data_IF_722246497299
#
_entry.id   IF_722246497299
#
_cell.length_a   1.000
_cell.length_b   1.000
_cell.length_c   1.000
_cell.angle_alpha   90.00
_cell.angle_beta   90.00
_cell.angle_gamma   90.00
#
_symmetry.space_group_name_H-M   'P 1'
#
loop_
_entity.id
_entity.type
_entity.pdbx_description
1 polymer ?
#
# COMPACT_ATOMS: atom_id res chain seq x y z
N UNK A 1 34.92 -21.60 -26.72
CA UNK A 1 35.27 -22.76 -27.86
C UNK A 1 35.93 -24.19 -27.02
N UNK A 2 36.61 -23.43 -26.08
CA UNK A 2 37.45 -24.36 -25.05
C UNK A 2 36.87 -25.29 -24.08
N UNK A 3 35.27 -24.40 -23.67
CA UNK A 3 34.62 -25.97 -22.57
C UNK A 3 34.13 -26.95 -23.51
N UNK A 4 33.63 -26.68 -24.50
CA UNK A 4 33.02 -27.37 -25.76
C UNK A 4 34.34 -29.29 -26.19
N UNK A 5 35.52 -28.37 -25.70
CA UNK A 5 36.94 -29.59 -26.52
C UNK A 5 37.05 -30.02 -24.99
N UNK A 6 36.92 -29.35 -23.43
CA UNK A 6 37.06 -30.22 -22.72
C UNK A 6 35.74 -31.41 -22.03
N UNK A 7 34.61 -31.31 -22.52
CA UNK A 7 33.69 -32.15 -22.74
C UNK A 7 33.82 -33.58 -23.31
N UNK A 8 33.86 -32.95 -24.74
CA UNK A 8 34.51 -34.05 -25.83
C UNK A 8 35.48 -34.95 -25.23
N UNK A 9 36.43 -34.15 -24.77
CA UNK A 9 37.81 -35.16 -24.58
C UNK A 9 37.33 -35.86 -23.01
N UNK A 10 36.52 -35.61 -21.93
CA UNK A 10 35.88 -36.78 -20.62
C UNK A 10 35.22 -37.40 -21.39
N UNK A 11 34.28 -37.47 -21.96
CA UNK A 11 33.58 -38.34 -22.92
C UNK A 11 34.29 -39.14 -23.41
N UNK A 12 35.12 -39.09 -24.21
CA UNK A 12 36.11 -39.85 -24.89
C UNK A 12 36.87 -40.99 -23.81
N UNK A 13 37.44 -40.43 -22.87
CA UNK A 13 38.36 -40.97 -22.09
C UNK A 13 37.10 -41.78 -20.71
N UNK A 14 35.94 -41.40 -20.82
CA UNK A 14 35.22 -41.64 -20.19
C UNK A 14 34.38 -43.36 -20.77
N UNK A 15 34.50 -43.03 -21.83
CA UNK A 15 34.26 -44.11 -22.89
C UNK A 15 35.55 -45.12 -23.08
N UNK A 16 36.59 -44.94 -22.72
CA UNK A 16 37.71 -45.83 -23.29
C UNK A 16 37.92 -46.53 -21.86
N UNK A 17 37.93 -45.65 -20.94
CA UNK A 17 37.78 -46.63 -19.72
C UNK A 17 36.22 -47.74 -19.31
N UNK A 18 35.25 -47.13 -19.62
CA UNK A 18 34.04 -48.60 -19.56
C UNK A 18 34.76 -49.33 -20.21
N UNK A 19 35.13 -49.24 -21.25
CA UNK A 19 35.81 -50.26 -22.75
C UNK A 19 36.89 -50.43 -21.80
N UNK A 20 37.80 -50.19 -21.18
CA UNK A 20 39.05 -51.23 -20.43
C UNK A 20 38.42 -51.81 -19.50
N UNK A 21 37.62 -51.31 -18.63
CA UNK A 21 36.67 -52.25 -17.58
C UNK A 21 36.47 -53.53 -18.01
N UNK A 22 35.58 -53.68 -18.98
CA UNK A 22 34.80 -54.61 -19.95
C UNK A 22 36.03 -55.31 -20.48
N UNK A 23 36.93 -55.21 -20.80
CA UNK A 23 38.21 -56.16 -21.59
C UNK A 23 38.56 -56.87 -19.82
N UNK A 24 38.66 -56.00 -19.07
CA UNK A 24 39.12 -56.72 -17.69
C UNK A 24 38.13 -57.64 -17.43
N UNK A 25 37.07 -57.34 -17.08
CA UNK A 25 35.66 -58.34 -16.70
C UNK A 25 35.41 -59.33 -17.78
N UNK A 26 36.16 -59.57 -18.74
CA UNK A 26 35.79 -60.79 -19.65
C UNK A 26 37.31 -61.63 -19.72
N UNK A 27 38.15 -61.22 -19.11
CA UNK A 27 39.96 -62.03 -18.92
C UNK A 27 39.59 -62.32 -16.90
N UNK A 28 38.99 -62.02 -16.50
CA UNK A 28 39.59 -62.37 -14.95
C UNK A 28 37.92 -62.04 -14.11
N UNK A 29 37.87 -63.47 -13.63
CA UNK A 29 36.30 -63.85 -12.60
C UNK A 29 36.50 -62.79 -11.34
N UNK A 30 36.50 -61.59 -11.58
CA UNK A 30 36.52 -60.92 -9.95
C UNK A 30 35.21 -60.70 -9.69
N UNK A 31 34.87 -61.28 -8.65
CA UNK A 31 33.18 -61.45 -8.18
C UNK A 31 32.71 -60.36 -7.86
N UNK A 32 33.65 -59.04 -7.03
CA UNK A 32 32.66 -58.17 -6.44
C UNK A 32 33.60 -56.84 -7.02
N UNK A 33 34.50 -56.19 -7.34
CA UNK A 33 35.18 -55.44 -7.89
C UNK A 33 34.88 -54.43 -8.88
N UNK A 34 34.35 -55.08 -9.92
CA UNK A 34 34.12 -54.82 -11.25
C UNK A 34 32.93 -53.66 -11.57
N UNK A 35 32.03 -53.86 -10.41
CA UNK A 35 30.93 -52.81 -11.13
C UNK A 35 30.71 -51.61 -10.24
N UNK A 36 31.87 -51.55 -9.09
CA UNK A 36 32.32 -50.05 -8.62
C UNK A 36 33.25 -49.49 -9.50
N UNK A 37 33.94 -49.86 -11.04
CA UNK A 37 34.66 -49.23 -11.80
C UNK A 37 34.01 -48.68 -12.78
N UNK A 38 32.62 -49.40 -12.85
CA UNK A 38 31.74 -48.76 -13.84
C UNK A 38 31.36 -47.79 -13.72
N UNK A 39 30.98 -47.37 -12.50
CA UNK A 39 30.12 -46.56 -11.71
C UNK A 39 31.58 -44.68 -11.26
N UNK A 40 32.54 -45.48 -11.45
CA UNK A 40 33.52 -44.30 -11.57
C UNK A 40 33.33 -43.86 -13.07
N UNK A 41 33.23 -44.43 -14.34
CA UNK A 41 32.99 -43.85 -15.53
C UNK A 41 31.49 -43.30 -15.57
N UNK A 42 30.71 -43.48 -14.95
CA UNK A 42 29.13 -43.07 -15.09
C UNK A 42 29.26 -41.54 -14.22
N UNK A 43 29.85 -41.34 -13.41
CA UNK A 43 30.47 -40.43 -12.65
C UNK A 43 31.05 -39.40 -13.08
N UNK A 44 32.17 -39.88 -13.92
CA UNK A 44 33.28 -38.67 -14.40
C UNK A 44 31.92 -38.18 -16.24
N UNK A 45 31.11 -38.79 -16.41
CA UNK A 45 30.36 -38.26 -17.70
C UNK A 45 28.97 -37.55 -16.73
N UNK A 46 28.79 -37.86 -15.77
CA UNK A 46 27.42 -37.36 -14.66
C UNK A 46 27.84 -35.32 -14.21
N UNK A 47 29.31 -35.07 -14.51
CA UNK A 47 29.96 -33.71 -14.76
C UNK A 47 28.99 -32.59 -16.39
N UNK A 48 28.54 -33.56 -16.85
CA UNK A 48 28.18 -32.87 -18.18
C UNK A 48 26.68 -32.69 -18.28
N UNK A 49 26.45 -31.09 -18.82
CA UNK A 49 25.33 -30.94 -18.53
C UNK A 49 23.93 -30.94 -19.66
N UNK A 50 24.45 -32.61 -19.83
CA UNK A 50 23.44 -32.85 -20.93
C UNK A 50 23.11 -34.44 -20.27
N UNK A 51 21.80 -34.55 -19.83
CA UNK A 51 21.67 -35.77 -19.30
C UNK A 51 21.29 -37.41 -20.25
N UNK A 52 21.24 -37.21 -21.76
CA UNK A 52 21.19 -38.13 -22.56
C UNK A 52 22.25 -39.07 -22.61
N UNK A 53 23.72 -38.51 -22.61
CA UNK A 53 25.10 -39.43 -22.38
C UNK A 53 24.83 -40.27 -21.27
N UNK A 54 24.50 -39.92 -19.70
CA UNK A 54 24.65 -40.43 -18.84
C UNK A 54 23.58 -41.94 -18.79
N UNK A 55 22.56 -41.47 -18.83
CA UNK A 55 21.51 -42.41 -19.66
C UNK A 55 21.53 -43.41 -20.36
N UNK A 56 22.40 -43.44 -21.53
CA UNK A 56 23.01 -44.04 -22.57
C UNK A 56 24.50 -44.61 -22.14
N UNK A 57 25.03 -44.08 -21.32
CA UNK A 57 26.55 -44.84 -20.62
C UNK A 57 26.15 -45.84 -19.54
N UNK A 58 24.62 -45.57 -18.88
CA UNK A 58 23.80 -46.27 -17.77
C UNK A 58 23.26 -47.16 -18.32
N UNK A 59 22.79 -47.58 -19.18
CA UNK A 59 22.13 -48.26 -20.38
C UNK A 59 23.28 -49.37 -20.80
N UNK A 60 24.40 -48.90 -21.50
CA UNK A 60 25.22 -49.38 -22.18
C UNK A 60 26.07 -50.52 -20.93
N UNK A 61 26.34 -50.07 -19.58
CA UNK A 61 26.59 -50.59 -18.58
C UNK A 61 25.76 -51.51 -17.87
N UNK A 62 24.73 -51.51 -17.82
CA UNK A 62 23.16 -52.27 -17.97
C UNK A 62 23.56 -53.97 -19.00
N UNK A 63 23.43 -53.29 -19.57
CA UNK A 63 23.73 -53.84 -20.84
C UNK A 63 24.94 -55.10 -20.92
N UNK A 64 25.83 -54.30 -20.62
CA UNK A 64 26.91 -55.40 -20.65
C UNK A 64 27.49 -55.92 -19.37
N UNK A 65 27.08 -55.47 -17.95
CA UNK A 65 26.43 -56.51 -16.86
C UNK A 65 26.17 -57.59 -17.06
N UNK A 66 24.77 -58.17 -18.06
CA UNK A 66 24.43 -59.35 -18.38
C UNK A 66 24.80 -60.12 -19.34
N UNK A 67 25.14 -59.26 -20.58
CA UNK A 67 25.60 -59.87 -21.62
C UNK A 67 26.76 -61.15 -21.39
N UNK A 68 27.47 -61.56 -20.47
CA UNK A 68 28.09 -62.61 -20.51
C UNK A 68 26.58 -63.93 -20.32
N UNK A 69 25.84 -63.73 -19.54
CA UNK A 69 24.96 -64.45 -19.07
C UNK A 69 24.05 -64.85 -20.18
N UNK A 70 23.68 -64.05 -21.21
CA UNK A 70 22.99 -64.31 -22.40
C UNK A 70 23.92 -64.98 -22.67
N UNK A 71 25.08 -64.67 -23.26
CA UNK A 71 25.98 -66.11 -24.13
C UNK A 71 26.21 -67.36 -24.08
N UNK A 72 26.67 -67.65 -22.20
CA UNK A 72 26.51 -68.62 -21.67
C UNK A 72 25.55 -69.64 -21.12
N UNK A 73 24.33 -69.08 -21.68
CA UNK A 73 23.14 -70.35 -20.87
C UNK A 73 23.38 -71.68 -20.54
N UNK A 74 24.42 -71.95 -20.97
CA UNK A 74 24.79 -73.95 -20.67
C UNK A 74 25.55 -73.84 -19.51
N UNK A 75 26.38 -72.97 -18.89
CA UNK A 75 26.55 -73.47 -17.61
C UNK A 75 26.36 -72.84 -16.51
N UNK A 76 26.46 -73.51 -15.42
CA UNK A 76 25.56 -74.02 -14.22
C UNK A 76 26.79 -72.15 -13.26
N UNK A 77 25.93 -71.19 -13.72
CA UNK A 77 26.09 -69.99 -13.22
C UNK A 77 25.95 -69.93 -11.52
N UNK A 78 27.62 -69.74 -10.41
CA UNK A 78 26.63 -69.66 -9.14
C UNK A 78 26.25 -68.58 -8.98
N UNK A 79 25.30 -68.82 -7.62
CA UNK A 79 24.36 -68.18 -7.01
C UNK A 79 24.72 -66.87 -6.85
N UNK A 80 26.29 -66.78 -6.48
CA UNK A 80 27.27 -65.50 -5.87
C UNK A 80 27.47 -64.46 -6.90
N UNK A 81 27.80 -65.06 -8.30
CA UNK A 81 27.59 -64.12 -9.88
C UNK A 81 26.03 -63.15 -10.10
N UNK A 82 24.96 -64.20 -9.66
CA UNK A 82 23.62 -63.51 -9.98
C UNK A 82 23.61 -62.31 -8.77
N UNK A 83 23.86 -62.37 -7.18
CA UNK A 83 24.08 -61.40 -6.53
C UNK A 83 24.98 -60.25 -6.62
N UNK A 84 26.26 -60.78 -6.88
CA UNK A 84 27.29 -59.56 -7.23
C UNK A 84 26.34 -58.59 -8.74
N UNK A 85 26.13 -59.35 -10.20
CA UNK A 85 25.72 -58.50 -11.19
C UNK A 85 24.21 -57.78 -10.32
N UNK A 86 23.47 -57.98 -9.65
CA UNK A 86 22.17 -57.45 -9.29
C UNK A 86 22.52 -56.08 -8.23
N UNK A 87 23.73 -56.30 -7.40
CA UNK A 87 24.50 -55.35 -6.30
C UNK A 87 25.37 -53.96 -7.90
N UNK A 88 25.49 -54.66 -8.95
CA UNK A 88 26.29 -53.84 -10.08
C UNK A 88 25.26 -52.61 -10.58
N UNK A 89 24.22 -53.33 -10.71
CA UNK A 89 22.70 -52.59 -11.26
C UNK A 89 22.39 -51.78 -10.56
N UNK A 90 22.17 -51.60 -9.16
CA UNK A 90 21.71 -51.09 -8.06
C UNK A 90 23.11 -49.53 -7.97
N UNK A 91 24.34 -50.11 -8.03
CA UNK A 91 24.72 -48.83 -8.11
C UNK A 91 24.87 -47.96 -8.95
N UNK A 92 25.00 -48.81 -10.27
CA UNK A 92 24.83 -48.03 -11.37
C UNK A 92 23.23 -46.96 -11.79
N UNK A 93 22.38 -47.30 -11.44
CA UNK A 93 20.81 -46.54 -10.86
C UNK A 93 21.06 -45.99 -9.76
N UNK A 94 21.69 -45.89 -8.56
CA UNK A 94 22.09 -45.26 -7.85
C UNK A 94 23.07 -43.64 -7.86
N UNK A 95 23.90 -44.12 -8.79
CA UNK A 95 24.71 -43.11 -9.29
C UNK A 95 24.17 -42.49 -10.53
N UNK A 96 23.61 -42.49 -11.01
CA UNK A 96 22.15 -42.13 -12.36
C UNK A 96 21.08 -41.10 -11.63
N UNK A 97 20.60 -41.50 -10.21
CA UNK A 97 19.77 -40.73 -9.66
C UNK A 97 20.46 -39.58 -8.92
N UNK A 98 21.36 -39.76 -8.49
CA UNK A 98 22.44 -39.15 -8.00
C UNK A 98 22.78 -37.82 -8.28
N UNK A 99 23.28 -38.01 -9.79
CA UNK A 99 23.01 -36.87 -10.71
C UNK A 99 22.45 -36.05 -10.98
N UNK A 100 20.69 -36.69 -11.05
CA UNK A 100 19.48 -36.39 -11.56
C UNK A 100 19.53 -34.94 -10.45
N UNK A 101 19.23 -35.45 -8.93
CA UNK A 101 19.06 -34.59 -8.07
C UNK A 101 20.39 -33.53 -7.54
N UNK A 102 21.64 -34.08 -8.06
CA UNK A 102 22.30 -32.54 -7.88
C UNK A 102 22.18 -32.17 -8.93
N UNK A 103 21.72 -32.10 -10.26
CA UNK A 103 21.42 -31.23 -11.20
C UNK A 103 20.23 -30.56 -10.83
N UNK A 104 19.18 -30.78 -10.66
CA UNK A 104 17.94 -30.17 -10.09
C UNK A 104 18.31 -29.48 -9.27
N UNK A 105 18.98 -29.75 -8.02
CA UNK A 105 19.42 -28.75 -7.56
C UNK A 105 20.20 -27.86 -7.89
N UNK A 106 21.22 -27.83 -8.97
CA UNK A 106 21.87 -26.46 -8.91
C UNK A 106 21.07 -25.39 -10.42
N UNK A 107 20.37 -26.28 -11.05
CA UNK A 107 18.92 -25.81 -11.73
C UNK A 107 18.38 -24.90 -10.98
N UNK A 108 17.36 -25.20 -9.59
CA UNK A 108 16.69 -24.80 -8.91
C UNK A 108 17.17 -23.72 -8.19
N UNK A 109 18.94 -23.78 -7.81
CA UNK A 109 19.74 -22.54 -7.34
C UNK A 109 20.35 -21.44 -8.35
N UNK A 110 20.31 -21.88 -9.83
CA UNK A 110 20.46 -21.09 -10.79
C UNK A 110 19.03 -20.42 -11.16
N UNK A 111 18.09 -21.04 -11.41
CA UNK A 111 17.06 -20.31 -11.56
C UNK A 111 16.44 -19.43 -10.67
N UNK A 112 16.32 -19.75 -8.96
CA UNK A 112 15.98 -19.00 -8.14
C UNK A 112 16.61 -17.87 -8.04
N UNK A 113 18.08 -17.50 -8.66
CA UNK A 113 19.31 -16.67 -8.32
C UNK A 113 18.98 -15.70 -9.47
N UNK A 114 18.46 -16.35 -10.89
CA UNK A 114 18.15 -15.60 -12.18
C UNK A 114 16.60 -14.40 -11.75
N UNK A 115 15.97 -14.52 -10.38
CA UNK A 115 14.74 -14.45 -10.43
C UNK A 115 14.70 -12.82 -9.56
N UNK A 116 15.86 -13.45 -8.46
CA UNK A 116 16.06 -12.45 -7.52
C UNK A 116 16.70 -11.54 -7.58
N UNK A 117 18.27 -11.45 -8.34
CA UNK A 117 18.84 -10.04 -8.93
C UNK A 117 18.20 -9.44 -9.67
N UNK A 118 17.00 -9.57 -11.09
CA UNK A 118 16.58 -8.62 -11.33
C UNK A 118 15.61 -7.26 -10.22
N UNK A 119 14.62 -8.22 -9.65
CA UNK A 119 13.95 -8.04 -8.39
C UNK A 119 14.87 -7.21 -7.43
N UNK A 120 16.15 -7.16 -7.03
CA UNK A 120 16.67 -6.23 -6.20
C UNK A 120 16.87 -4.91 -6.98
N UNK A 121 17.60 -5.57 -8.40
CA UNK A 121 18.41 -4.29 -9.80
C UNK A 121 17.00 -3.39 -9.29
N UNK A 122 15.73 -3.76 -10.12
CA UNK A 122 14.75 -2.75 -9.99
C UNK A 122 14.53 -2.72 -8.90
N UNK A 123 14.14 -2.66 -7.87
CA UNK A 123 13.85 -2.43 -6.55
C UNK A 123 13.52 -0.68 -6.53
N UNK A 124 12.57 0.21 -6.16
CA UNK A 124 12.93 1.44 -6.25
C UNK A 124 13.84 2.22 -4.66
N UNK A 125 13.95 0.83 -4.24
CA UNK A 125 15.11 1.13 -2.98
C UNK A 125 16.48 1.37 -3.17
N UNK A 126 17.19 1.65 -2.28
CA UNK A 126 19.02 1.48 -2.83
C UNK A 126 19.34 0.46 -2.15
N UNK A 127 19.79 -0.22 -2.88
CA UNK A 127 20.49 -1.77 -1.88
C UNK A 127 21.76 -1.99 -1.97
N UNK A 128 22.40 -2.66 -1.21
CA UNK A 128 24.05 -2.74 -0.93
C UNK A 128 23.98 -3.47 -0.17
N UNK A 129 24.86 -4.75 -0.65
CA UNK A 129 25.36 -6.00 0.08
C UNK A 129 26.81 -5.70 0.49
N UNK A 130 27.08 -6.10 1.50
CA UNK A 130 28.37 -6.30 2.15
C UNK A 130 28.89 -7.40 2.71
N UNK A 131 30.28 -7.50 2.94
CA UNK A 131 30.73 -8.95 3.35
C UNK A 131 30.93 -8.73 4.73
N UNK A 132 31.47 -9.52 5.47
CA UNK A 132 31.85 -9.55 6.99
C UNK A 132 32.82 -8.39 7.19
N UNK A 133 33.66 -7.60 6.43
CA UNK A 133 34.31 -6.60 6.18
C UNK A 133 34.04 -5.37 5.91
N UNK A 134 32.59 -5.37 5.88
CA UNK A 134 31.83 -3.87 5.55
C UNK A 134 32.12 -3.45 4.58
N UNK A 135 32.57 -3.91 3.42
CA UNK A 135 32.74 -3.36 1.85
C UNK A 135 31.55 -4.09 1.09
N UNK A 136 31.51 -3.19 0.09
CA UNK A 136 29.82 -3.43 -0.30
C UNK A 136 30.18 -4.46 -1.92
N UNK A 137 29.84 -5.69 -1.87
CA UNK A 137 30.21 -6.90 -2.55
C UNK A 137 28.72 -6.30 -4.13
N UNK A 138 27.96 -6.21 -3.29
CA UNK A 138 26.82 -5.54 -4.92
C UNK A 138 25.95 -4.47 -4.00
N UNK A 139 25.63 -3.45 -5.22
CA UNK A 139 24.83 -2.48 -5.09
C UNK A 139 23.94 -2.33 -6.36
N UNK A 140 22.43 -1.96 -6.55
CA UNK A 140 21.49 -2.09 -7.39
C UNK A 140 21.89 -1.28 -8.39
N UNK A 141 20.71 -0.58 -9.15
CA UNK A 141 20.68 0.59 -9.76
C UNK A 141 20.38 2.06 -8.94
N UNK A 142 19.33 1.52 -8.42
CA UNK A 142 18.89 3.13 -7.58
C UNK A 142 20.07 3.85 -6.11
N UNK A 143 21.03 2.90 -5.78
CA UNK A 143 22.12 2.91 -4.79
C UNK A 143 23.12 3.48 -5.75
N UNK A 144 23.25 3.05 -7.02
CA UNK A 144 24.38 3.68 -7.94
C UNK A 144 23.82 4.95 -8.06
N UNK A 145 22.52 5.41 -8.91
CA UNK A 145 21.83 6.92 -9.15
C UNK A 145 21.89 7.71 -7.77
N UNK A 146 21.54 7.02 -6.58
CA UNK A 146 22.01 8.22 -5.09
C UNK A 146 23.34 8.25 -4.76
N UNK A 147 24.22 7.77 -5.82
CA UNK A 147 26.18 7.93 -4.95
C UNK A 147 26.44 8.87 -6.36
N UNK A 148 25.96 8.50 -6.80
CA UNK A 148 27.14 8.67 -8.48
C UNK A 148 27.73 7.72 -9.03
N UNK A 149 28.25 7.96 -10.54
CA UNK A 149 29.34 7.08 -11.07
C UNK A 149 30.22 6.63 -9.71
N UNK A 150 30.57 5.14 -10.33
CA UNK A 150 31.60 4.45 -9.58
C UNK A 150 33.23 4.10 -9.71
N UNK A 151 33.29 5.15 -10.52
CA UNK A 151 35.02 5.04 -10.65
C UNK A 151 35.87 6.49 -9.61
N UNK A 152 35.07 6.76 -8.88
CA UNK A 152 35.31 7.99 -7.35
C UNK A 152 35.71 6.58 -6.23
N UNK A 153 36.02 5.41 -6.44
CA UNK A 153 35.95 4.57 -5.28
C UNK A 153 37.59 3.78 -4.74
N UNK A 154 38.32 3.66 -5.16
CA UNK A 154 39.50 2.71 -4.56
C UNK A 154 39.44 3.15 -2.66
N UNK A 155 38.92 2.08 -2.08
CA UNK A 155 38.27 1.73 -1.10
C UNK A 155 37.42 2.88 0.00
N UNK A 156 36.26 2.64 -0.55
CA UNK A 156 35.28 3.07 0.42
C UNK A 156 34.76 2.35 1.41
N UNK A 157 35.39 3.09 2.48
CA UNK A 157 35.03 2.80 3.57
C UNK A 157 33.70 3.73 4.30
N UNK A 158 32.53 3.20 3.82
CA UNK A 158 31.37 3.98 4.86
C UNK A 158 31.68 4.08 6.21
N UNK A 159 32.65 5.29 6.18
CA UNK A 159 32.17 5.94 7.53
C UNK A 159 31.61 6.79 8.20
N UNK A 160 30.60 7.10 6.84
CA UNK A 160 29.42 7.79 7.36
C UNK A 160 28.09 7.61 6.91
N UNK A 161 27.82 6.12 7.14
CA UNK A 161 26.84 5.47 7.46
C UNK A 161 26.96 5.06 9.35
N UNK A 162 26.13 6.13 9.92
CA UNK A 162 26.67 5.34 11.28
C UNK A 162 25.99 3.81 11.37
N UNK A 163 27.49 3.20 11.87
CA UNK A 163 26.66 2.00 12.38
C UNK A 163 25.66 2.21 13.44
N UNK A 164 24.46 1.69 12.60
CA UNK A 164 23.07 1.21 13.93
C UNK A 164 23.64 0.51 15.33
N UNK A 165 23.07 1.60 16.42
CA UNK A 165 23.68 0.49 17.19
C UNK A 165 22.49 -0.86 17.58
N UNK A 166 23.19 -1.95 18.50
CA UNK A 166 22.73 -3.04 18.30
C UNK A 166 21.00 -3.35 18.48
N UNK A 167 20.68 -2.30 19.47
CA UNK A 167 19.16 -2.22 19.14
C UNK A 167 18.24 -1.04 18.80
N UNK A 168 19.18 -0.28 17.26
CA UNK A 168 18.23 0.30 16.31
C UNK A 168 18.67 0.14 14.86
N UNK A 169 18.02 -1.01 14.27
CA UNK A 169 18.67 -0.76 12.78
C UNK A 169 18.16 0.40 11.90
N UNK A 170 17.72 0.94 12.02
CA UNK A 170 17.27 2.40 11.38
C UNK A 170 17.90 3.72 11.82
N UNK A 171 18.99 3.77 10.60
CA UNK A 171 19.46 5.06 10.74
C UNK A 171 19.13 6.12 9.68
N UNK A 172 18.85 7.40 9.86
CA UNK A 172 18.34 8.44 9.25
C UNK A 172 20.17 9.48 8.42
N UNK A 173 19.98 9.78 7.39
CA UNK A 173 21.37 10.26 7.10
C UNK A 173 20.78 11.06 5.80
N UNK A 174 21.85 12.36 6.01
CA UNK A 174 21.82 13.17 4.54
C UNK A 174 23.03 12.33 3.51
N UNK A 175 22.50 12.24 2.02
CA UNK A 175 22.93 11.79 1.06
C UNK A 175 22.93 12.46 -0.06
N UNK A 176 23.69 13.49 -0.55
CA UNK A 176 23.29 14.01 -1.91
C UNK A 176 22.32 15.23 -1.77
N UNK A 177 22.12 15.49 -0.46
CA UNK A 177 20.78 16.64 -0.09
C UNK A 177 19.59 16.14 -0.33
N UNK A 178 19.99 14.57 -0.27
CA UNK A 178 18.49 13.85 0.44
C UNK A 178 18.41 13.23 1.40
N UNK A 179 17.06 13.00 2.09
CA UNK A 179 17.00 12.59 3.56
C UNK A 179 16.47 10.67 3.20
N UNK A 180 17.75 9.65 3.70
CA UNK A 180 17.96 8.32 3.12
C UNK A 180 17.34 8.04 4.65
N UNK A 181 16.89 7.03 4.68
CA UNK A 181 16.71 5.87 5.61
C UNK A 181 17.09 4.67 5.51
N UNK A 182 17.84 3.79 6.12
CA UNK A 182 18.79 3.05 5.84
C UNK A 182 18.16 1.44 7.10
N UNK A 183 18.00 0.29 6.57
CA UNK A 183 17.96 -0.17 6.86
C UNK A 183 18.96 -1.27 7.18
N UNK A 184 19.34 -2.20 8.03
CA UNK A 184 20.80 -2.89 8.32
C UNK A 184 19.98 -4.56 8.94
N UNK A 185 19.80 -4.88 7.65
CA UNK A 185 19.55 -6.59 8.18
C UNK A 185 20.86 -7.71 7.91
N UNK A 186 21.32 -8.35 9.16
CA UNK A 186 22.60 -9.35 8.67
C UNK A 186 22.12 -10.55 8.29
N UNK A 187 22.69 -11.01 7.23
CA UNK A 187 22.64 -11.92 6.42
C UNK A 187 23.29 -13.03 7.28
N UNK A 188 22.81 -14.00 7.91
CA UNK A 188 22.85 -15.09 8.23
C UNK A 188 23.16 -16.63 8.07
N UNK A 189 23.75 -17.56 8.09
CA UNK A 189 23.82 -18.69 7.31
C UNK A 189 22.96 -19.46 8.06
N UNK A 190 23.19 -20.92 7.72
CA UNK A 190 22.89 -22.03 8.57
C UNK A 190 23.85 -22.63 9.79
N UNK A 191 24.48 -22.25 10.24
CA UNK A 191 25.55 -21.98 11.27
C UNK A 191 25.15 -20.99 12.18
N UNK A 192 24.53 -20.38 12.02
CA UNK A 192 23.98 -19.04 12.22
C UNK A 192 25.24 -17.86 12.67
N UNK A 193 26.20 -17.89 11.91
CA UNK A 193 26.92 -17.15 11.51
C UNK A 193 26.80 -15.86 10.33
N UNK A 194 27.41 -14.56 11.04
CA UNK A 194 26.73 -13.80 9.96
C UNK A 194 27.77 -13.84 9.02
N UNK A 195 27.64 -13.68 7.40
CA UNK A 195 28.10 -13.87 6.77
C UNK A 195 28.52 -12.62 5.46
N UNK A 196 27.31 -11.44 6.00
CA UNK A 196 27.00 -10.20 5.43
C UNK A 196 26.17 -9.08 6.24
N UNK A 197 26.15 -8.02 5.14
CA UNK A 197 25.01 -6.85 5.86
C UNK A 197 24.42 -7.09 4.41
N UNK A 198 22.92 -7.04 4.33
CA UNK A 198 22.17 -6.44 3.59
C UNK A 198 21.10 -5.11 3.98
N UNK A 199 21.66 -4.05 3.21
CA UNK A 199 21.71 -2.29 3.03
C UNK A 199 20.55 -1.88 2.48
N UNK A 200 19.55 -1.30 2.91
CA UNK A 200 18.36 -0.95 2.21
C UNK A 200 18.08 0.62 2.58
N UNK A 201 17.93 1.58 1.48
CA UNK A 201 18.18 2.93 1.86
C UNK A 201 16.72 3.27 1.14
N UNK A 202 16.21 3.81 1.78
CA UNK A 202 14.43 4.89 1.40
C UNK A 202 14.86 6.30 1.61
N UNK A 203 14.50 6.73 0.06
CA UNK A 203 14.50 8.40 -0.10
C UNK A 203 13.35 8.94 0.96
N UNK A 204 13.55 9.52 1.53
CA UNK A 204 12.37 10.18 2.20
C UNK A 204 11.89 11.96 1.74
N UNK A 205 13.00 11.99 1.01
CA UNK A 205 12.52 13.77 0.72
C UNK A 205 11.63 13.79 0.45
N UNK A 206 10.62 13.82 -0.69
CA UNK A 206 9.60 14.59 -1.04
C UNK A 206 8.18 14.13 0.05
N UNK A 207 9.00 12.75 0.60
CA UNK A 207 7.25 12.47 1.75
C UNK A 207 7.59 13.42 2.87
N UNK A 208 8.76 14.13 3.16
CA UNK A 208 9.07 15.18 4.70
C UNK A 208 8.29 16.31 3.70
N UNK A 209 8.78 16.33 2.28
CA UNK A 209 8.40 18.06 2.02
C UNK A 209 6.72 18.45 2.08
N UNK A 210 5.92 17.37 1.72
CA UNK A 210 4.49 17.10 1.13
C UNK A 210 4.08 17.13 2.62
N UNK A 211 4.94 16.39 3.35
CA UNK A 211 4.29 16.18 5.52
C UNK A 211 4.32 17.79 5.83
N UNK A 212 5.84 18.36 5.34
CA UNK A 212 5.82 19.51 6.12
C UNK A 212 4.77 21.02 5.11
N UNK A 213 4.72 20.88 3.81
CA UNK A 213 3.47 21.36 3.44
C UNK A 213 1.99 21.24 4.03
N UNK A 214 1.79 20.20 3.88
CA UNK A 214 0.36 19.92 4.59
C UNK A 214 0.20 20.42 5.93
N UNK A 215 1.14 19.78 7.18
CA UNK A 215 1.50 20.56 8.40
C UNK A 215 1.25 21.75 7.91
N UNK A 216 1.78 22.80 7.07
CA UNK A 216 1.94 24.09 7.05
C UNK A 216 -0.22 24.49 6.64
N UNK A 217 -0.07 23.88 5.36
CA UNK A 217 -1.83 24.53 5.12
C UNK A 217 -2.46 24.13 6.36
N UNK A 218 -2.42 23.25 7.03
CA UNK A 218 -3.14 22.61 7.89
C UNK A 218 -3.30 23.44 9.06
N UNK A 219 -2.09 23.79 9.16
CA UNK A 219 -2.31 24.94 10.38
C UNK A 219 -2.59 26.37 9.89
N UNK A 220 -2.32 27.21 8.58
CA UNK A 220 -3.12 28.19 8.35
C UNK A 220 -4.58 28.19 8.17
N UNK A 221 -5.03 26.91 7.73
CA UNK A 221 -6.69 27.04 7.29
C UNK A 221 -7.47 26.82 8.61
N UNK A 222 -7.10 26.44 9.88
CA UNK A 222 -7.15 26.11 10.79
C UNK A 222 -6.77 27.39 11.46
N UNK A 223 -6.23 28.39 11.27
CA UNK A 223 -5.91 29.56 12.01
C UNK A 223 -7.29 30.40 11.33
N UNK A 224 -7.17 30.36 9.80
CA UNK A 224 -8.20 31.35 9.44
C UNK A 224 -9.89 30.67 9.62
N UNK A 225 -9.95 29.55 10.00
CA UNK A 225 -11.43 28.93 10.46
C UNK A 225 -11.67 29.43 11.92
N UNK A 226 -10.74 29.55 12.62
CA UNK A 226 -10.84 30.43 14.12
C UNK A 226 -11.57 31.67 14.43
N UNK A 227 -10.67 32.28 13.04
CA UNK A 227 -10.87 33.60 13.22
C UNK A 227 -12.26 33.86 12.47
N UNK A 228 -12.78 32.92 10.86
CA UNK A 228 -13.94 33.15 10.78
C UNK A 228 -15.04 32.73 12.01
N UNK A 229 -14.95 31.74 12.56
CA UNK A 229 -15.56 31.17 13.41
C UNK A 229 -16.00 32.54 14.94
N UNK A 230 -14.68 32.84 15.18
CA UNK A 230 -14.87 33.90 16.39
C UNK A 230 -15.87 35.02 15.81
N UNK A 231 -15.24 35.41 14.30
CA UNK A 231 -16.25 37.09 13.88
C UNK A 231 -17.84 36.37 13.87
N UNK A 232 -18.06 34.75 13.38
CA UNK A 232 -19.59 34.78 13.29
C UNK A 232 -20.03 34.54 14.49
N UNK A 233 -19.06 33.81 15.82
CA UNK A 233 -20.07 34.03 16.83
C UNK A 233 -20.53 35.47 17.34
N UNK A 234 -19.63 36.50 17.38
CA UNK A 234 -20.18 38.13 17.80
C UNK A 234 -21.01 38.74 16.82
N UNK A 235 -20.98 38.26 15.55
CA UNK A 235 -22.24 38.62 14.68
C UNK A 235 -23.80 37.92 15.37
N UNK A 236 -23.62 36.86 15.22
CA UNK A 236 -24.47 36.14 16.02
C UNK A 236 -24.95 36.73 17.23
N UNK A 237 -24.27 36.74 18.24
CA UNK A 237 -24.32 37.59 19.40
C UNK A 237 -25.02 38.62 19.23
N UNK A 238 -24.58 39.78 18.20
CA UNK A 238 -25.73 40.91 17.73
C UNK A 238 -26.50 40.92 17.16
N UNK A 239 -26.68 39.86 16.66
CA UNK A 239 -28.13 39.78 15.66
C UNK A 239 -29.18 39.53 17.04
N UNK A 240 -28.61 38.10 17.64
CA UNK A 240 -29.67 38.00 19.24
C UNK A 240 -29.80 38.96 19.47
N UNK A 241 -28.98 40.22 20.01
CA UNK A 241 -29.49 41.31 21.36
C UNK A 241 -30.30 42.45 20.43
N UNK A 242 -30.35 42.46 18.91
CA UNK A 242 -31.25 43.17 18.22
C UNK A 242 -32.48 42.62 17.99
N UNK A 243 -32.71 41.06 17.61
CA UNK A 243 -34.02 41.22 17.62
C UNK A 243 -34.69 40.82 19.27
N UNK A 244 -33.62 40.65 19.82
CA UNK A 244 -34.33 40.76 21.95
C UNK A 244 -35.29 42.03 22.09
N UNK A 245 -34.21 42.73 21.21
CA UNK A 245 -34.55 44.50 22.12
C UNK A 245 -35.40 44.90 20.94
N UNK A 246 -35.73 44.50 19.45
CA UNK A 246 -36.76 44.41 18.71
C UNK A 246 -38.24 44.08 19.15
N UNK A 247 -38.10 42.28 19.95
CA UNK A 247 -39.56 42.17 20.52
C UNK A 247 -39.34 42.93 21.71
N UNK A 248 -38.52 43.55 22.47
CA UNK A 248 -39.05 43.49 23.55
C UNK A 248 -39.65 45.82 23.31
N UNK A 249 -39.10 46.13 22.17
CA UNK A 249 -39.88 46.92 21.91
C UNK A 249 -41.26 46.82 21.34
N UNK A 250 -41.58 45.84 20.83
CA UNK A 250 -42.75 45.64 19.98
C UNK A 250 -43.93 45.17 20.94
N UNK A 251 -43.42 44.29 22.21
CA UNK A 251 -44.64 44.18 23.09
C UNK A 251 -44.64 45.18 23.73
N UNK A 252 -43.71 46.53 24.34
CA UNK A 252 -43.84 47.49 25.15
C UNK A 252 -45.16 48.88 24.53
N UNK A 253 -44.96 48.54 22.94
CA UNK A 253 -45.62 49.55 22.15
C UNK A 253 -47.59 48.60 22.62
N UNK A 254 -47.33 47.41 22.35
CA UNK A 254 -48.76 46.25 22.51
C UNK A 254 -49.11 46.97 24.18
N UNK A 255 -48.39 46.78 24.88
CA UNK A 255 -48.70 47.33 26.23
C UNK A 255 -49.53 48.05 26.56
N UNK A 256 -48.79 49.45 25.65
CA UNK A 256 -49.43 50.92 25.80
C UNK A 256 -50.59 50.95 25.35
N UNK A 257 -50.58 50.44 23.98
CA UNK A 257 -51.85 50.31 23.10
C UNK A 257 -52.93 49.97 24.20
N UNK A 258 -52.55 48.54 24.95
CA UNK A 258 -53.52 47.79 26.07
C UNK A 258 -53.74 48.47 27.29
N UNK A 259 -53.03 49.43 27.47
CA UNK A 259 -53.22 50.44 28.60
C UNK A 259 -54.23 51.38 28.61
N UNK A 260 -54.53 51.83 27.30
CA UNK A 260 -56.05 52.83 27.19
C UNK A 260 -57.32 52.00 27.28
N UNK A 261 -58.20 52.83 28.00
CA UNK A 261 -59.53 52.26 28.44
C UNK A 261 -60.50 52.91 26.85
N UNK A 262 -59.97 53.36 26.04
CA UNK A 262 -60.93 53.85 25.03
C UNK A 262 -60.58 52.55 23.73
N UNK A 263 -61.40 52.90 22.76
CA UNK A 263 -60.68 52.11 21.36
C UNK A 263 -59.71 52.39 21.05
N UNK A 264 -58.49 51.94 20.53
CA UNK A 264 -57.77 52.01 19.99
C UNK A 264 -57.19 51.14 18.79
N UNK A 265 -57.29 51.84 17.42
CA UNK A 265 -56.54 51.54 16.43
C UNK A 265 -55.64 52.30 15.41
N UNK A 266 -54.80 51.29 15.14
CA UNK A 266 -54.02 51.50 13.88
C UNK A 266 -53.73 51.38 12.57
N UNK A 267 -53.59 52.22 11.83
CA UNK A 267 -54.65 51.98 10.23
C UNK A 267 -53.37 52.21 9.14
N UNK A 268 -53.19 51.10 8.17
CA UNK A 268 -52.28 51.77 7.00
C UNK A 268 -53.26 52.68 6.16
N UNK A 269 -52.49 53.60 5.48
CA UNK A 269 -52.57 54.73 4.34
C UNK A 269 -53.79 54.00 3.46
N UNK A 270 -53.90 52.60 3.54
CA UNK A 270 -54.98 51.72 2.64
C UNK A 270 -56.55 51.64 3.51
N UNK A 271 -56.35 52.18 4.56
CA UNK A 271 -57.60 51.51 5.55
C UNK A 271 -57.13 50.43 5.89
N UNK A 272 -56.67 49.42 6.08
CA UNK A 272 -55.94 48.52 6.42
C UNK A 272 -55.88 48.31 8.21
N UNK A 273 -56.50 47.52 8.86
CA UNK A 273 -56.26 47.57 10.29
C UNK A 273 -54.99 46.55 10.65
N UNK A 274 -54.12 47.19 11.20
CA UNK A 274 -52.93 46.98 11.62
C UNK A 274 -52.27 46.68 12.71
N UNK A 275 -53.00 47.36 13.99
CA UNK A 275 -53.03 47.31 14.95
C UNK A 275 -54.47 47.38 15.83
N UNK A 276 -55.14 46.53 16.95
CA UNK A 276 -56.16 47.08 17.70
C UNK A 276 -55.62 47.25 19.09
N UNK A 277 -56.28 47.76 19.94
CA UNK A 277 -56.12 47.66 21.50
C UNK A 277 -56.97 46.23 22.01
N UNK A 278 -56.53 45.77 22.83
CA UNK A 278 -57.92 44.27 23.80
C UNK A 278 -59.41 44.91 23.79
N UNK A 279 -59.67 46.09 24.37
CA UNK A 279 -60.82 46.74 24.83
C UNK A 279 -61.95 46.50 23.83
N UNK A 280 -61.74 46.84 22.68
CA UNK A 280 -62.97 46.63 21.62
C UNK A 280 -62.60 45.37 21.34
N UNK A 281 -62.24 44.37 21.20
CA UNK A 281 -62.01 43.14 20.90
C UNK A 281 -62.43 42.33 21.91
N UNK A 282 -62.28 42.35 23.14
CA UNK A 282 -63.01 41.90 24.63
C UNK A 282 -64.12 42.13 24.57
N UNK A 283 -64.54 43.49 24.28
CA UNK A 283 -66.25 43.79 24.16
C UNK A 283 -66.76 43.08 23.18
N UNK A 284 -66.50 42.89 22.30
CA UNK A 284 -67.03 41.92 20.60
C UNK A 284 -66.99 40.65 20.51
N UNK A 285 -65.92 40.24 21.92
CA UNK A 285 -65.44 38.95 21.68
C UNK A 285 -65.07 38.48 20.38
N UNK A 286 -63.57 38.76 20.09
CA UNK A 286 -63.26 38.76 18.63
C UNK A 286 -61.32 38.57 18.92
N UNK A 287 -60.88 38.00 18.08
CA UNK A 287 -59.42 37.28 18.03
C UNK A 287 -59.06 38.61 17.49
N UNK A 288 -57.46 38.95 17.81
CA UNK A 288 -56.98 39.78 16.87
C UNK A 288 -56.56 39.45 15.46
N UNK A 289 -56.68 37.87 15.08
CA UNK A 289 -56.66 37.39 13.56
C UNK A 289 -57.58 38.13 12.87
N UNK A 290 -59.00 37.86 13.80
CA UNK A 290 -59.88 37.72 12.94
C UNK A 290 -60.35 39.30 12.70
N UNK A 291 -59.56 40.39 13.01
CA UNK A 291 -59.55 41.58 12.47
C UNK A 291 -58.24 42.33 11.88
N UNK A 292 -57.39 41.81 12.52
CA UNK A 292 -55.68 42.94 11.74
C UNK A 292 -55.63 42.08 10.77
N UNK A 293 -55.12 42.95 9.21
CA UNK A 293 -54.80 43.24 7.90
C UNK A 293 -56.14 43.09 6.96
N UNK A 294 -57.74 42.85 8.09
CA UNK A 294 -58.42 43.37 6.81
C UNK A 294 -58.70 44.88 7.10
N UNK A 295 -59.43 45.36 6.09
CA UNK A 295 -60.32 46.60 5.67
C UNK A 295 -61.05 46.86 6.96
N UNK A 296 -60.31 48.20 7.43
CA UNK A 296 -61.51 48.51 9.16
C UNK A 296 -63.00 48.68 8.77
N UNK A 297 -63.30 49.10 7.09
CA UNK A 297 -64.55 49.52 6.94
C UNK A 297 -65.26 48.00 6.96
N UNK A 298 -64.65 46.64 6.28
CA UNK A 298 -65.20 45.17 6.57
C UNK A 298 -64.90 44.20 8.10
N UNK A 299 -64.72 45.23 8.70
CA UNK A 299 -64.68 44.92 10.87
C UNK A 299 -66.03 45.11 11.46
N UNK A 300 -65.61 43.72 12.03
CA UNK A 300 -67.22 43.70 12.96
C UNK A 300 -68.06 45.13 13.33
N UNK A 301 -67.42 45.89 13.78
CA UNK A 301 -67.69 47.22 14.15
C UNK A 301 -68.35 48.53 13.20
N UNK A 302 -68.06 48.08 12.05
CA UNK A 302 -68.95 48.46 10.92
C UNK A 302 -69.53 47.91 9.52
N UNK A 303 -70.26 47.04 10.01
CA UNK A 303 -70.69 46.24 9.18
C UNK A 303 -72.29 46.37 9.27
N UNK A 304 -72.80 46.88 10.39
CA UNK A 304 -73.87 47.16 10.23
C UNK A 304 -74.78 48.11 9.45
N UNK A 305 -74.18 49.06 8.57
CA UNK A 305 -74.70 49.60 8.09
C UNK A 305 -73.51 50.01 6.47
N UNK A 306 -74.53 50.15 5.51
CA UNK A 306 -73.68 50.31 4.64
C UNK A 306 -73.24 52.02 4.06
N UNK A 307 -74.01 52.89 4.68
CA UNK A 307 -74.14 54.24 4.89
C UNK A 307 -72.96 54.68 5.63
N UNK A 308 -72.54 53.60 6.76
CA UNK A 308 -71.02 53.93 7.59
C UNK A 308 -70.09 53.50 7.42
N UNK A 309 -70.32 52.35 6.42
CA UNK A 309 -68.69 51.72 6.02
C UNK A 309 -68.51 53.31 5.27
N UNK A 310 -69.28 53.60 4.26
CA UNK A 310 -68.63 55.05 2.88
C UNK A 310 -68.24 56.13 3.43
N UNK A 311 -69.29 56.48 5.24
CA UNK A 311 -68.69 57.37 5.87
C UNK A 311 -67.29 57.44 6.39
N UNK A 312 -66.92 56.38 6.62
CA UNK A 312 -65.80 56.08 7.29
C UNK A 312 -64.67 55.64 6.01
N UNK A 313 -64.76 55.32 5.28
CA UNK A 313 -64.50 55.11 4.02
C UNK A 313 -63.82 56.82 3.82
N UNK A 314 -65.01 57.53 3.48
CA UNK A 314 -64.49 58.89 3.09
C UNK A 314 -63.49 59.60 3.86
N UNK A 315 -63.50 59.65 5.22
CA UNK A 315 -62.77 59.95 6.52
C UNK A 315 -61.28 59.62 6.13
N UNK A 316 -61.17 57.69 6.07
CA UNK A 316 -59.87 57.89 5.95
C UNK A 316 -58.61 58.14 4.71
N UNK A 317 -60.14 58.36 3.63
CA UNK A 317 -59.25 58.64 2.38
C UNK A 317 -58.66 60.32 2.76
N UNK A 318 -59.53 61.21 3.92
CA UNK A 318 -58.75 62.48 3.87
C UNK A 318 -57.63 62.61 4.92
N UNK A 319 -58.02 61.73 6.16
CA UNK A 319 -56.56 60.87 7.13
C UNK A 319 -55.55 60.28 6.34
N UNK A 320 -55.75 59.78 5.31
CA UNK A 320 -55.00 59.70 4.63
C UNK A 320 -53.68 60.63 3.56
N UNK A 321 -54.39 61.71 3.76
CA UNK A 321 -54.13 62.56 3.04
C UNK A 321 -53.50 64.18 3.91
N UNK A 322 -53.38 63.39 5.50
CA UNK A 322 -53.11 64.42 6.22
C UNK A 322 -54.15 64.99 7.07
N UNK A 323 -54.88 64.77 6.89
CA UNK A 323 -56.20 65.50 7.57
C UNK A 323 -57.18 65.26 8.94
N UNK A 324 -57.27 65.40 10.13
CA UNK A 324 -57.63 64.95 11.14
C UNK A 324 -59.10 64.93 10.80
N UNK A 325 -59.54 63.72 10.99
CA UNK A 325 -60.93 63.88 10.83
C UNK A 325 -61.41 63.09 12.42
N UNK A 326 -63.26 63.59 12.42
CA UNK A 326 -63.21 63.42 14.00
C UNK A 326 -64.56 63.44 13.67
N UNK A 327 -65.28 62.66 14.45
CA UNK A 327 -66.94 62.27 14.63
C UNK A 327 -67.53 62.98 16.13
N UNK A 328 -67.95 63.50 16.29
CA UNK A 328 -68.40 64.38 17.35
C UNK A 328 -69.83 63.45 18.21
#
# INVERSE_FOLDING_TARGET
MSTKRNHMRLLEISGLLILLVFLIDLQVSLNVAIPAFYAVGIVLVAGQRQHWPVFLAAGICSFLTFAPVIVDIKANIPQSAWENRLIALTMIWIAVVGDLIYLRQTELKRNIQKQLVPLFENSPLAVSIKDFHNHSVWINQQFRKLIGPADQIPGFNIVNARQPAPDNPVVTNSVNNREIRWHHNPLIDDSNQTIGTLCLGMDLTDQKRYAEMLKTSVGKRTAELSQINESLRLEIAERKRAEKELLAASKRTQDILDSFFVFVGVLSTKGTLLEANRVPLELANLNKTDVLGKPFWETYWWTWSDDSQQELKQALLQAAQGKTVRYD
#
